data_IF_824437888417
#
_entry.id   IF_824437888417
#
_cell.length_a   1.000
_cell.length_b   1.000
_cell.length_c   1.000
_cell.angle_alpha   90.00
_cell.angle_beta   90.00
_cell.angle_gamma   90.00
#
_symmetry.space_group_name_H-M   'P 1'
#
loop_
_entity.id
_entity.type
_entity.pdbx_description
1 polymer ?
#
# COMPACT_ATOMS: atom_id res chain seq x y z
N UNK A 1 -5.57 19.20 -16.70
CA UNK A 1 -5.79 18.93 -15.03
C UNK A 1 -7.11 19.29 -14.49
N UNK A 2 -8.01 19.87 -14.63
CA UNK A 2 -9.11 20.55 -13.91
C UNK A 2 -10.36 19.40 -14.78
N UNK A 3 -10.51 19.12 -15.81
CA UNK A 3 -11.73 18.21 -15.97
C UNK A 3 -11.08 16.67 -15.44
N UNK A 4 -9.48 16.61 -15.15
CA UNK A 4 -9.31 15.07 -15.22
C UNK A 4 -9.40 15.17 -13.66
N UNK A 5 -9.47 16.20 -12.40
CA UNK A 5 -9.37 15.91 -11.19
C UNK A 5 -10.40 16.21 -10.70
N UNK A 6 -11.33 17.39 -11.61
CA UNK A 6 -12.50 17.58 -10.69
C UNK A 6 -13.63 17.83 -11.88
N UNK A 7 -13.88 16.82 -12.34
CA UNK A 7 -15.33 16.98 -12.90
C UNK A 7 -16.46 17.70 -12.21
N UNK A 8 -16.12 17.51 -11.05
CA UNK A 8 -17.51 17.99 -10.29
C UNK A 8 -16.41 18.87 -9.12
N UNK A 9 -15.69 19.29 -9.54
CA UNK A 9 -14.92 20.50 -8.55
C UNK A 9 -15.01 21.72 -9.41
N UNK A 10 -14.64 22.95 -8.71
CA UNK A 10 -14.32 24.24 -9.03
C UNK A 10 -12.55 24.15 -8.87
N UNK A 11 -12.34 25.32 -9.76
CA UNK A 11 -10.69 25.64 -9.59
C UNK A 11 -10.34 25.65 -8.52
N UNK A 12 -10.67 26.37 -7.48
CA UNK A 12 -9.88 26.25 -6.24
C UNK A 12 -9.71 25.31 -5.25
N UNK A 13 -11.00 24.73 -5.24
CA UNK A 13 -10.85 22.66 -5.10
C UNK A 13 -9.72 21.93 -5.84
N UNK A 14 -9.50 22.03 -6.77
CA UNK A 14 -8.50 21.44 -7.94
C UNK A 14 -6.82 21.90 -7.22
N UNK A 15 -7.19 23.39 -6.96
CA UNK A 15 -5.33 23.56 -6.86
C UNK A 15 -5.42 23.29 -4.96
N UNK A 16 -6.43 23.60 -4.35
CA UNK A 16 -6.52 23.00 -2.82
C UNK A 16 -5.65 21.40 -2.73
N UNK A 17 -6.31 20.92 -3.58
CA UNK A 17 -6.05 19.05 -4.00
C UNK A 17 -4.36 19.02 -4.43
N UNK A 18 -3.90 19.93 -5.38
CA UNK A 18 -2.68 19.33 -6.13
C UNK A 18 -1.91 20.10 -4.67
N UNK A 19 -1.90 21.17 -4.16
CA UNK A 19 -1.20 21.20 -2.88
C UNK A 19 -1.30 20.26 -1.40
N UNK A 20 -2.51 20.28 -1.23
CA UNK A 20 -2.29 19.27 -0.18
C UNK A 20 -1.70 17.81 -1.27
N UNK A 21 -1.56 17.32 -2.14
CA UNK A 21 -0.78 15.96 -2.50
C UNK A 21 0.11 16.17 -2.91
N UNK A 22 0.82 17.09 -3.09
CA UNK A 22 2.61 17.45 -3.14
C UNK A 22 2.72 17.41 -1.60
N UNK A 23 2.49 18.17 -0.34
CA UNK A 23 2.45 17.92 0.72
C UNK A 23 2.29 16.32 1.51
N UNK A 24 1.69 15.77 0.87
CA UNK A 24 1.38 14.23 1.17
C UNK A 24 2.51 13.37 0.56
N UNK A 25 3.08 13.98 -0.48
CA UNK A 25 4.12 12.90 -1.04
C UNK A 25 5.44 14.03 -0.13
N UNK A 26 5.45 14.99 -0.01
CA UNK A 26 6.63 15.61 0.82
C UNK A 26 6.89 15.05 2.25
N UNK A 27 5.74 14.72 3.04
CA UNK A 27 5.32 13.78 3.86
C UNK A 27 6.22 12.55 3.89
N UNK A 28 5.56 11.68 2.63
CA UNK A 28 5.96 10.06 2.81
C UNK A 28 7.11 10.41 2.69
N UNK A 29 7.83 10.99 1.65
CA UNK A 29 9.65 11.45 1.41
C UNK A 29 10.59 11.27 2.72
N UNK A 30 9.79 12.23 4.27
CA UNK A 30 10.64 12.60 5.03
C UNK A 30 10.98 11.46 6.12
N UNK A 31 12.05 11.02 5.98
CA UNK A 31 12.60 10.10 6.85
C UNK A 31 12.23 9.97 8.31
N UNK A 32 11.76 8.95 9.29
CA UNK A 32 10.97 8.66 9.93
C UNK A 32 9.11 9.59 10.56
N UNK A 33 8.93 9.41 9.28
CA UNK A 33 7.80 10.15 9.25
C UNK A 33 6.72 8.63 9.56
N UNK A 34 6.03 8.91 9.86
CA UNK A 34 4.73 7.43 9.94
C UNK A 34 4.11 7.43 8.70
N UNK A 35 3.45 6.74 8.54
CA UNK A 35 2.92 6.95 6.68
C UNK A 35 2.02 5.56 6.84
N UNK A 36 0.94 5.49 5.81
CA UNK A 36 0.08 4.74 5.73
C UNK A 36 0.99 4.03 4.60
N UNK A 37 0.36 2.72 4.23
CA UNK A 37 0.85 1.82 3.18
C UNK A 37 -0.52 0.85 2.61
N UNK A 38 -0.91 1.11 1.49
CA UNK A 38 -1.76 0.09 0.79
C UNK A 38 -0.74 -0.54 -0.13
N UNK A 39 -0.82 -2.18 0.12
CA UNK A 39 0.16 -3.23 -0.16
C UNK A 39 -1.00 -4.23 -1.16
N UNK A 40 -1.05 -4.16 -2.53
CA UNK A 40 -2.12 -4.87 -3.21
C UNK A 40 -1.44 -5.86 -4.30
N UNK A 41 -1.28 -7.60 -3.58
CA UNK A 41 -0.52 -8.44 -4.55
C UNK A 41 -1.51 -9.33 -4.94
N UNK A 42 -0.93 -9.52 -6.26
CA UNK A 42 -1.94 -10.71 -6.98
C UNK A 42 -1.09 -11.91 -6.88
N UNK A 43 -1.43 -13.17 -6.40
CA UNK A 43 -0.30 -14.71 -6.30
C UNK A 43 -1.42 -16.15 -6.78
N UNK A 44 -0.61 -16.72 -6.71
CA UNK A 44 -0.80 -18.32 -7.21
C UNK A 44 -1.43 -18.84 -6.03
N UNK A 45 -2.17 -18.83 -5.25
CA UNK A 45 -3.47 -19.81 -4.61
C UNK A 45 -2.86 -21.22 -4.62
N UNK A 46 -2.21 -21.71 -5.32
CA UNK A 46 -1.41 -23.19 -5.53
C UNK A 46 -0.09 -23.28 -5.52
N UNK A 47 0.52 -22.08 -5.18
CA UNK A 47 2.02 -21.89 -5.58
C UNK A 47 1.97 -22.63 -3.85
N UNK A 48 3.61 -23.18 -4.19
CA UNK A 48 4.31 -23.92 -2.83
C UNK A 48 4.35 -23.20 -1.64
N UNK A 49 4.22 -23.40 -0.50
CA UNK A 49 4.56 -22.81 0.43
C UNK A 49 4.58 -21.64 1.07
N UNK A 50 3.38 -20.06 -0.46
CA UNK A 50 3.66 -19.17 -0.78
C UNK A 50 2.43 -18.53 0.50
N UNK A 51 1.69 -19.15 1.32
CA UNK A 51 1.45 -18.81 2.35
C UNK A 51 1.54 -18.91 3.53
N UNK A 52 2.08 -19.85 3.68
CA UNK A 52 3.06 -20.05 4.71
C UNK A 52 3.76 -18.78 5.03
N UNK A 53 5.08 -18.42 3.68
CA UNK A 53 5.96 -17.33 3.67
C UNK A 53 5.38 -15.98 3.75
N UNK A 54 4.10 -15.74 3.59
CA UNK A 54 3.41 -14.24 3.80
C UNK A 54 2.57 -14.38 5.53
N UNK A 55 2.44 -15.50 5.85
CA UNK A 55 1.77 -15.32 6.89
C UNK A 55 3.01 -15.47 8.00
N UNK A 56 4.35 -15.65 7.63
CA UNK A 56 4.90 -15.71 8.40
C UNK A 56 5.74 -14.10 8.66
N UNK A 57 5.35 -13.38 7.16
CA UNK A 57 6.35 -12.07 7.27
C UNK A 57 5.33 -11.27 7.98
N UNK A 58 3.77 -11.64 8.03
CA UNK A 58 3.11 -11.05 8.47
C UNK A 58 2.81 -11.05 10.14
N UNK A 59 3.56 -12.28 10.84
CA UNK A 59 3.44 -12.27 12.02
C UNK A 59 4.81 -11.98 12.22
N UNK A 60 5.97 -11.64 11.85
CA UNK A 60 7.15 -11.00 12.11
C UNK A 60 6.63 -9.84 11.95
N UNK A 61 6.38 -9.07 11.35
CA UNK A 61 5.90 -7.21 11.09
C UNK A 61 4.47 -7.15 12.17
N UNK A 62 3.86 -7.61 12.44
CA UNK A 62 2.54 -7.40 13.06
C UNK A 62 1.98 -5.82 13.67
N UNK A 63 3.42 -5.23 14.14
CA UNK A 63 2.77 -4.42 14.80
C UNK A 63 2.68 -3.28 13.65
N UNK A 64 3.11 -3.45 12.18
CA UNK A 64 2.71 -2.56 11.86
C UNK A 64 2.15 -3.43 10.36
N UNK A 65 1.10 -4.54 9.99
CA UNK A 65 0.24 -4.95 9.66
C UNK A 65 -1.20 -4.37 10.63
N UNK A 66 -1.53 -3.69 9.68
CA UNK A 66 -3.15 -3.02 9.92
C UNK A 66 -4.03 -4.32 9.92
N UNK A 67 -4.07 -4.93 8.76
CA UNK A 67 -5.29 -5.43 8.51
C UNK A 67 -5.23 -6.27 6.66
N UNK A 68 -5.75 -7.27 6.58
CA UNK A 68 -5.43 -7.59 5.25
C UNK A 68 -6.71 -7.80 5.02
N UNK A 69 -7.07 -8.36 3.36
CA UNK A 69 -7.69 -8.62 2.77
C UNK A 69 -7.72 -9.38 1.99
N UNK A 70 -8.27 -10.72 1.52
CA UNK A 70 -8.46 -11.87 0.64
C UNK A 70 -8.99 -12.13 -0.26
N UNK A 71 -8.77 -11.91 -1.33
CA UNK A 71 -10.22 -11.82 -2.88
C UNK A 71 -9.24 -13.00 -3.41
N UNK A 72 -10.68 -13.66 -3.62
CA UNK A 72 -10.08 -15.03 -5.42
C UNK A 72 -10.88 -14.73 -5.99
N UNK A 73 -9.63 -14.21 -7.32
CA UNK A 73 -10.07 -13.85 -8.26
C UNK A 73 -10.57 -15.11 -9.75
N UNK A 74 -9.82 -16.15 -9.30
CA UNK A 74 -10.25 -17.40 -10.18
C UNK A 74 -9.80 -18.43 -9.74
N UNK A 75 -9.51 -19.79 -10.39
CA UNK A 75 -8.92 -20.80 -9.75
C UNK A 75 -7.71 -20.95 -8.97
N UNK A 76 -6.70 -20.34 -9.75
CA UNK A 76 -5.32 -20.14 -9.62
C UNK A 76 -4.89 -18.83 -9.17
N UNK A 77 -5.76 -18.21 -9.17
CA UNK A 77 -5.17 -16.67 -8.85
C UNK A 77 -5.80 -15.69 -7.72
N UNK A 78 -5.08 -15.13 -6.59
CA UNK A 78 -5.91 -14.82 -5.82
C UNK A 78 -5.31 -13.18 -5.29
N UNK A 79 -6.01 -12.12 -4.78
CA UNK A 79 -5.74 -10.82 -4.39
C UNK A 79 -5.42 -10.50 -3.20
N UNK A 80 -4.38 -9.91 -2.72
CA UNK A 80 -4.19 -9.54 -1.42
C UNK A 80 -3.98 -8.02 -1.32
N UNK A 81 -4.64 -7.21 -0.58
CA UNK A 81 -4.70 -6.32 0.12
C UNK A 81 -3.81 -6.26 1.62
N UNK A 82 -2.86 -5.46 1.68
CA UNK A 82 -2.52 -5.67 3.18
C UNK A 82 -1.84 -3.96 3.83
N UNK A 83 -2.87 -4.07 4.67
CA UNK A 83 -2.96 -2.52 5.05
C UNK A 83 -1.96 -2.14 6.42
N UNK A 84 -0.40 -1.61 6.13
CA UNK A 84 0.73 -1.10 6.85
C UNK A 84 0.58 0.19 7.09
N UNK A 85 1.21 0.25 8.40
CA UNK A 85 1.65 1.18 8.91
C UNK A 85 2.35 1.32 9.92
N UNK A 86 3.44 2.45 9.66
CA UNK A 86 5.14 2.71 10.05
C UNK A 86 5.59 3.55 9.78
N UNK A 87 6.74 3.88 10.32
CA UNK A 87 7.59 4.91 9.45
C UNK A 87 8.46 4.19 7.98
N UNK A 88 8.22 5.37 6.62
CA UNK A 88 8.46 5.47 5.49
C UNK A 88 9.49 3.69 5.37
N UNK A 89 10.56 3.81 5.87
CA UNK A 89 11.74 2.39 5.61
C UNK A 89 11.07 2.10 5.78
N UNK A 90 10.41 1.67 6.85
CA UNK A 90 10.06 -0.20 7.21
C UNK A 90 8.79 -0.45 6.10
N UNK A 91 7.79 0.19 6.02
CA UNK A 91 6.76 0.22 5.35
C UNK A 91 7.40 -0.36 3.89
N UNK A 92 8.72 0.69 3.46
CA UNK A 92 8.77 -0.09 2.09
C UNK A 92 10.19 -1.64 1.94
N UNK A 93 10.42 -1.32 3.02
CA UNK A 93 11.47 -2.89 3.55
C UNK A 93 10.06 -4.33 3.87
N UNK A 94 9.00 -3.56 4.30
CA UNK A 94 7.90 -4.89 4.27
C UNK A 94 7.11 -5.18 2.97
N UNK A 95 7.14 -4.26 2.45
CA UNK A 95 6.61 -4.55 1.30
C UNK A 95 7.15 -4.80 0.52
N UNK A 96 8.75 -4.39 0.27
CA UNK A 96 9.32 -5.52 -0.64
C UNK A 96 9.84 -6.95 -0.23
N UNK A 97 9.65 -7.35 1.15
CA UNK A 97 9.56 -8.67 1.55
C UNK A 97 8.76 -9.38 0.87
N UNK A 98 7.62 -8.79 1.11
CA UNK A 98 6.16 -9.15 0.21
C UNK A 98 6.29 -9.62 -1.05
N UNK A 99 6.37 -8.67 -1.94
CA UNK A 99 6.43 -8.19 -3.48
C UNK A 99 7.97 -9.64 -3.97
N UNK A 100 9.15 -9.32 -3.01
CA UNK A 100 10.11 -10.35 -3.57
C UNK A 100 9.74 -12.28 -3.42
N UNK A 101 8.98 -12.47 -2.89
CA UNK A 101 8.30 -13.19 -2.59
C UNK A 101 7.90 -14.37 -3.59
N UNK A 102 8.43 -15.78 -3.67
CA UNK A 102 8.18 -16.46 -5.02
C UNK A 102 6.66 -17.10 -4.52
N UNK A 103 6.14 -17.08 -5.72
CA UNK A 103 5.36 -16.96 -6.35
C UNK A 103 3.85 -15.96 -6.00
N UNK A 104 4.48 -14.59 -5.73
CA UNK A 104 3.69 -13.21 -6.07
C UNK A 104 3.78 -13.11 -7.53
N UNK A 105 3.28 -12.89 -8.38
CA UNK A 105 3.30 -12.79 -9.45
C UNK A 105 3.44 -10.95 -10.04
N UNK A 106 2.73 -10.44 -9.04
CA UNK A 106 2.55 -9.03 -9.00
C UNK A 106 1.88 -8.16 -7.94
N UNK A 107 2.50 -6.88 -8.05
CA UNK A 107 1.71 -6.10 -6.57
C UNK A 107 2.06 -5.11 -6.39
N UNK A 108 1.92 -3.60 -6.25
CA UNK A 108 1.57 -2.71 -5.87
C UNK A 108 2.10 -1.78 -4.30
N UNK A 109 2.90 -1.14 -3.80
CA UNK A 109 2.35 -0.21 -3.02
C UNK A 109 2.45 1.52 -3.22
N UNK A 110 0.98 1.72 -2.43
CA UNK A 110 0.58 2.87 -2.56
C UNK A 110 0.88 3.38 -0.83
N UNK A 111 1.73 4.57 -0.93
CA UNK A 111 2.12 4.68 0.68
C UNK A 111 1.47 6.21 0.41
N UNK A 112 0.75 6.89 1.63
CA UNK A 112 -0.31 8.00 1.63
C UNK A 112 0.05 8.10 3.38
N UNK A 113 -0.40 9.63 3.62
CA UNK A 113 -0.22 10.04 4.89
C UNK A 113 -1.39 9.84 5.62
N UNK A 114 -1.07 9.40 7.45
CA UNK A 114 -1.75 9.27 8.09
C UNK A 114 -3.19 10.42 8.65
N UNK A 115 -3.13 11.76 7.98
CA UNK A 115 -3.88 12.32 7.91
C UNK A 115 -3.53 13.23 9.14
N UNK A 116 -2.06 13.24 9.76
CA UNK A 116 -1.74 13.85 10.82
C UNK A 116 -1.71 15.49 11.19
N UNK A 117 -1.33 15.66 10.01
CA UNK A 117 -0.38 16.98 9.71
C UNK A 117 -0.81 17.54 8.00
N UNK A 118 -2.50 16.95 8.10
CA UNK A 118 -2.83 18.09 6.85
C UNK A 118 -4.22 18.15 7.23
#
# INVERSE_FOLDING_TARGET
LVARRGWAKNRSEVVRDLVRDALVEEECATPGAEVMGTLTIVFDHHASDLQEKLHAIQHEYFESIVSSMHVHLDEHNCLEVIVLRGETGLVQDIANLILGTKGVKNGRLVVTTTGQYI
#
